data_IF_077335238072
#
_entry.id   IF_077335238072
#
_cell.length_a   1.000
_cell.length_b   1.000
_cell.length_c   1.000
_cell.angle_alpha   90.00
_cell.angle_beta   90.00
_cell.angle_gamma   90.00
#
_symmetry.space_group_name_H-M   'P 1'
#
loop_
_entity.id
_entity.type
_entity.pdbx_description
1 polymer ?
#
# COMPACT_ATOMS: atom_id res chain seq x y z
N UNK A 1 -7.40 -19.25 -53.77
CA UNK A 1 -6.63 -18.61 -52.86
C UNK A 1 -7.66 -17.63 -52.15
N UNK A 2 -8.21 -18.24 -51.27
CA UNK A 2 -9.49 -18.01 -50.64
C UNK A 2 -9.59 -17.41 -49.22
N UNK A 3 -10.78 -16.43 -49.69
CA UNK A 3 -10.98 -15.72 -47.97
C UNK A 3 -10.99 -16.80 -46.52
N UNK A 4 -11.36 -15.64 -45.40
CA UNK A 4 -11.84 -16.43 -43.80
C UNK A 4 -11.01 -15.59 -43.14
N UNK A 5 -11.07 -14.37 -42.61
CA UNK A 5 -12.53 -14.02 -41.43
C UNK A 5 -11.89 -14.57 -40.15
N UNK A 6 -11.77 -13.63 -39.28
CA UNK A 6 -12.20 -12.88 -37.73
C UNK A 6 -12.80 -14.12 -36.98
N UNK A 7 -11.75 -13.79 -36.07
CA UNK A 7 -12.43 -14.39 -34.27
C UNK A 7 -11.30 -14.10 -33.01
N UNK A 8 -11.62 -12.40 -32.76
CA UNK A 8 -11.56 -12.31 -31.40
C UNK A 8 -12.24 -11.44 -30.66
N UNK A 9 -13.46 -11.28 -30.70
CA UNK A 9 -14.61 -11.21 -31.02
C UNK A 9 -15.51 -11.31 -29.08
N UNK A 10 -15.20 -12.36 -28.71
CA UNK A 10 -15.29 -13.39 -27.67
C UNK A 10 -15.32 -12.90 -26.01
N UNK A 11 -14.69 -11.97 -25.74
CA UNK A 11 -13.97 -10.95 -24.53
C UNK A 11 -14.65 -9.73 -24.55
N UNK A 12 -16.07 -9.24 -24.94
CA UNK A 12 -16.77 -8.19 -24.87
C UNK A 12 -17.89 -8.35 -23.88
N UNK A 13 -18.73 -9.26 -23.56
CA UNK A 13 -20.13 -9.19 -23.14
C UNK A 13 -20.80 -9.92 -21.66
N UNK A 14 -20.08 -9.57 -21.22
CA UNK A 14 -20.04 -10.13 -19.47
C UNK A 14 -19.71 -8.85 -18.50
N UNK A 15 -19.46 -7.74 -18.99
CA UNK A 15 -18.92 -6.58 -17.92
C UNK A 15 -19.96 -5.38 -17.95
N UNK A 16 -21.19 -5.49 -18.96
CA UNK A 16 -22.03 -4.32 -19.04
C UNK A 16 -23.36 -4.50 -17.95
N UNK A 17 -23.38 -6.43 -17.95
CA UNK A 17 -24.65 -7.07 -16.75
C UNK A 17 -23.95 -6.54 -15.33
N UNK A 18 -22.63 -6.29 -14.74
CA UNK A 18 -22.93 -6.02 -13.69
C UNK A 18 -22.66 -4.87 -13.14
N UNK A 19 -23.16 -3.78 -13.50
CA UNK A 19 -22.62 -2.26 -13.33
C UNK A 19 -24.43 -1.45 -13.71
N UNK A 20 -25.31 -2.29 -13.98
CA UNK A 20 -26.62 -1.86 -14.17
C UNK A 20 -27.16 -2.18 -12.55
N UNK A 21 -27.03 -3.25 -11.76
CA UNK A 21 -27.80 -3.89 -10.75
C UNK A 21 -27.37 -3.09 -9.42
N UNK A 22 -26.31 -2.67 -9.26
CA UNK A 22 -25.57 -1.41 -8.11
C UNK A 22 -26.15 -0.13 -7.89
N UNK A 23 -27.19 0.32 -9.21
CA UNK A 23 -27.59 1.81 -9.24
C UNK A 23 -29.43 1.97 -8.57
N UNK A 24 -29.84 0.88 -8.11
CA UNK A 24 -31.48 0.72 -8.43
C UNK A 24 -31.89 0.88 -6.89
N UNK A 25 -31.28 1.17 -6.13
CA UNK A 25 -31.45 1.04 -4.59
C UNK A 25 -31.53 2.30 -3.94
N UNK A 26 -31.69 3.43 -4.28
CA UNK A 26 -31.70 4.56 -3.41
C UNK A 26 -32.81 5.71 -4.23
N UNK A 27 -34.25 5.63 -4.02
CA UNK A 27 -35.08 6.77 -4.18
C UNK A 27 -36.29 6.32 -3.65
N UNK A 28 -36.51 6.33 -2.40
CA UNK A 28 -37.95 7.42 -2.03
C UNK A 28 -37.93 7.61 -0.46
N UNK A 29 -37.81 8.55 -0.25
CA UNK A 29 -38.62 9.24 1.19
C UNK A 29 -38.75 10.50 0.85
N UNK A 30 -40.10 10.89 0.83
CA UNK A 30 -41.14 11.70 0.39
C UNK A 30 -41.25 12.19 2.38
N UNK A 31 -40.38 13.19 2.40
CA UNK A 31 -41.07 14.05 3.85
C UNK A 31 -41.87 15.79 2.79
N UNK A 32 -42.91 15.53 2.98
CA UNK A 32 -43.89 17.06 3.20
C UNK A 32 -43.82 17.98 4.05
N UNK A 33 -43.03 18.92 4.29
CA UNK A 33 -43.07 19.60 5.55
C UNK A 33 -43.28 21.12 5.04
N UNK A 34 -44.87 21.31 4.94
CA UNK A 34 -44.70 23.30 4.73
C UNK A 34 -44.58 24.28 5.46
N UNK A 35 -43.84 25.34 4.76
CA UNK A 35 -43.62 26.33 5.49
C UNK A 35 -44.26 27.34 6.57
N UNK A 36 -43.28 27.85 7.04
CA UNK A 36 -43.37 29.23 8.00
C UNK A 36 -42.36 29.96 8.38
N UNK A 37 -42.98 31.27 7.92
CA UNK A 37 -42.20 32.89 8.10
C UNK A 37 -40.92 33.58 8.20
N UNK A 38 -39.97 33.99 7.26
CA UNK A 38 -38.90 35.09 7.42
C UNK A 38 -39.62 36.09 8.71
N UNK A 39 -38.86 35.73 9.95
CA UNK A 39 -38.59 36.83 10.77
C UNK A 39 -38.23 37.11 12.26
N UNK A 40 -36.73 37.40 12.30
CA UNK A 40 -36.44 37.38 13.94
C UNK A 40 -35.15 36.82 14.56
N UNK A 41 -34.10 36.83 14.52
CA UNK A 41 -33.34 37.08 15.56
C UNK A 41 -31.81 35.85 15.38
N UNK A 42 -31.19 36.95 15.33
CA UNK A 42 -29.31 37.22 15.87
C UNK A 42 -29.74 36.69 17.03
N UNK A 43 -28.66 35.62 17.64
CA UNK A 43 -28.21 35.19 19.13
C UNK A 43 -26.68 36.17 18.97
N UNK A 44 -26.55 37.16 19.23
CA UNK A 44 -25.18 37.68 19.47
C UNK A 44 -25.05 37.14 20.95
N UNK A 45 -24.49 35.79 21.24
CA UNK A 45 -23.50 34.99 22.02
C UNK A 45 -22.35 35.95 21.79
N UNK A 46 -21.87 36.65 23.62
CA UNK A 46 -20.85 36.94 23.97
C UNK A 46 -19.49 35.84 23.29
N UNK A 47 -18.50 36.34 22.84
CA UNK A 47 -17.43 35.37 21.99
C UNK A 47 -16.64 35.21 23.81
N UNK A 48 -16.02 34.09 24.52
CA UNK A 48 -14.97 34.35 25.46
C UNK A 48 -14.27 34.97 25.15
N UNK A 49 -13.37 35.71 26.21
CA UNK A 49 -12.01 36.45 25.83
C UNK A 49 -10.72 35.17 25.72
N UNK A 50 -10.63 35.10 24.61
CA UNK A 50 -9.24 33.96 24.65
C UNK A 50 -8.11 34.23 25.53
N UNK A 51 -7.94 33.92 26.48
CA UNK A 51 -6.66 33.72 27.37
C UNK A 51 -6.16 32.73 26.78
N UNK A 52 -5.41 32.87 25.38
CA UNK A 52 -4.70 31.79 24.95
C UNK A 52 -3.50 31.64 26.52
N UNK A 53 -2.96 30.81 27.30
CA UNK A 53 -2.25 30.29 28.16
C UNK A 53 -0.84 30.30 26.96
N UNK A 54 -0.39 31.36 26.77
CA UNK A 54 0.68 31.20 25.75
C UNK A 54 1.99 30.73 26.68
N UNK A 55 1.92 29.51 27.29
CA UNK A 55 3.14 28.71 27.85
C UNK A 55 3.98 29.34 27.49
N UNK A 56 5.13 29.93 28.03
CA UNK A 56 6.60 30.44 27.53
C UNK A 56 7.45 29.44 26.75
N UNK A 57 7.51 29.09 25.45
CA UNK A 57 8.64 28.27 25.22
C UNK A 57 9.72 28.18 26.20
N UNK A 58 10.01 27.25 26.87
CA UNK A 58 11.05 26.97 27.60
C UNK A 58 12.60 27.00 26.60
N UNK A 59 13.21 28.61 27.21
CA UNK A 59 14.65 28.82 26.27
C UNK A 59 15.14 28.14 27.46
N UNK A 60 15.58 27.00 27.55
CA UNK A 60 15.99 26.19 28.21
C UNK A 60 17.96 25.57 27.33
N UNK A 61 18.52 26.12 27.94
CA UNK A 61 20.27 25.64 27.95
C UNK A 61 20.43 24.49 28.75
N UNK A 62 20.67 23.53 27.75
CA UNK A 62 21.06 22.05 28.68
C UNK A 62 21.62 21.19 27.51
N UNK A 63 22.29 20.53 27.39
CA UNK A 63 23.21 19.29 26.57
C UNK A 63 22.47 18.41 27.12
N UNK A 64 21.21 17.48 27.18
CA UNK A 64 20.78 16.04 27.50
C UNK A 64 20.35 15.71 26.53
N UNK A 65 20.42 14.18 26.35
CA UNK A 65 19.75 13.28 25.67
C UNK A 65 19.78 13.46 24.06
N UNK A 66 21.18 13.19 23.40
CA UNK A 66 20.77 12.87 21.96
C UNK A 66 20.16 11.24 21.55
N UNK A 67 19.33 11.14 21.56
CA UNK A 67 18.57 9.86 21.40
C UNK A 67 17.04 10.57 21.37
N UNK A 68 15.61 10.45 20.13
CA UNK A 68 14.64 10.78 19.88
C UNK A 68 13.78 12.08 19.83
N UNK A 69 14.86 13.14 19.63
CA UNK A 69 14.05 14.25 19.10
C UNK A 69 13.29 14.26 17.73
N UNK A 70 13.64 13.55 16.81
CA UNK A 70 12.90 13.64 15.24
C UNK A 70 11.23 13.57 15.56
N UNK A 71 11.07 12.18 16.55
CA UNK A 71 9.73 11.89 16.58
C UNK A 71 8.88 13.08 17.24
N UNK A 72 9.07 13.38 18.49
CA UNK A 72 8.60 14.71 19.21
C UNK A 72 8.44 15.86 18.18
N UNK A 73 9.27 16.10 16.99
CA UNK A 73 9.21 17.24 16.34
C UNK A 73 8.17 17.17 15.11
N UNK A 74 8.26 15.65 14.64
CA UNK A 74 7.53 15.65 13.68
C UNK A 74 5.83 15.44 14.05
N UNK A 75 5.84 14.92 15.41
CA UNK A 75 4.70 14.92 15.74
C UNK A 75 3.63 16.01 16.13
N UNK A 76 4.84 17.67 16.67
CA UNK A 76 4.01 18.82 17.11
C UNK A 76 4.11 19.29 15.37
N UNK A 77 5.04 19.28 14.40
CA UNK A 77 4.57 19.92 13.25
C UNK A 77 3.24 19.23 12.37
N UNK A 78 3.28 18.15 12.75
CA UNK A 78 1.65 17.15 12.20
C UNK A 78 0.74 17.76 12.64
N UNK A 79 0.53 18.54 14.37
CA UNK A 79 -0.42 18.79 14.92
C UNK A 79 -0.68 20.58 14.36
N UNK A 80 0.15 21.07 13.98
CA UNK A 80 0.14 22.31 13.64
C UNK A 80 -0.25 22.32 12.16
N UNK A 81 0.26 21.24 11.56
CA UNK A 81 -0.22 21.52 10.28
C UNK A 81 -1.55 21.34 9.67
N UNK A 82 -2.40 20.32 11.02
CA UNK A 82 -3.52 20.12 10.65
C UNK A 82 -4.56 20.89 11.37
N UNK A 83 -4.11 21.57 11.92
CA UNK A 83 -4.73 22.87 12.41
C UNK A 83 -4.54 24.25 11.29
N UNK A 84 -3.68 24.50 10.72
CA UNK A 84 -3.89 25.35 9.56
C UNK A 84 -5.04 24.93 8.45
N UNK A 85 -5.60 25.60 8.44
CA UNK A 85 -6.31 25.51 6.98
C UNK A 85 -5.85 26.35 5.46
N UNK A 86 -4.17 26.85 5.71
CA UNK A 86 -3.43 27.00 4.58
C UNK A 86 -2.85 25.86 4.57
N UNK A 87 -2.73 25.58 2.53
CA UNK A 87 -1.47 24.81 2.57
C UNK A 87 -0.47 25.40 2.26
N UNK A 88 0.85 24.41 2.41
CA UNK A 88 1.99 25.13 2.17
C UNK A 88 2.72 25.04 1.06
N UNK A 89 1.79 23.89 -0.18
CA UNK A 89 2.18 24.45 -1.29
C UNK A 89 0.51 24.61 -2.43
N UNK A 90 0.52 25.72 -3.22
CA UNK A 90 -0.26 26.00 -3.97
C UNK A 90 -0.62 25.28 -5.15
N UNK A 91 -1.32 24.63 -6.01
CA UNK A 91 -1.68 23.94 -7.68
C UNK A 91 -1.04 25.53 -8.49
N UNK A 92 -0.39 24.84 -9.16
CA UNK A 92 0.11 25.46 -10.32
C UNK A 92 -1.13 26.47 -10.75
N UNK A 93 -2.04 26.64 -11.12
CA UNK A 93 -3.41 27.01 -11.68
C UNK A 93 -3.69 27.96 -10.63
N UNK A 94 -3.48 27.86 -9.37
CA UNK A 94 -4.11 28.70 -8.08
C UNK A 94 -2.95 29.86 -7.99
N UNK A 95 -1.76 29.31 -8.50
CA UNK A 95 -0.62 30.07 -8.29
C UNK A 95 -0.72 30.96 -9.67
N UNK A 96 -0.40 30.63 -10.82
CA UNK A 96 -0.94 31.38 -12.10
C UNK A 96 -2.13 32.54 -12.04
N UNK A 97 -3.04 32.17 -11.34
CA UNK A 97 -4.81 32.86 -11.23
C UNK A 97 -4.66 33.52 -9.69
N UNK A 98 -3.25 33.83 -9.30
CA UNK A 98 -3.60 34.39 -7.50
C UNK A 98 -4.83 34.04 -6.89
N UNK A 99 -5.09 32.44 -7.22
CA UNK A 99 -6.45 32.44 -6.14
C UNK A 99 -5.89 31.49 -4.55
N UNK A 100 -7.29 31.54 -3.99
CA UNK A 100 -6.73 30.70 -2.75
C UNK A 100 -6.43 28.96 -2.97
N UNK A 101 -5.63 28.49 -2.56
CA UNK A 101 -5.42 27.05 -3.03
C UNK A 101 -5.77 26.40 -1.33
N UNK A 102 -6.68 25.06 -1.47
CA UNK A 102 -6.98 24.71 -0.68
C UNK A 102 -6.44 23.44 -0.62
N UNK A 103 -6.44 22.45 0.60
CA UNK A 103 -5.59 21.19 0.77
C UNK A 103 -6.61 20.11 0.46
N UNK A 104 -7.51 19.90 -0.06
CA UNK A 104 -8.46 18.76 -0.48
C UNK A 104 -7.96 17.44 -1.19
N UNK A 105 -7.83 16.35 -0.39
CA UNK A 105 -7.29 15.16 -1.09
C UNK A 105 -6.94 15.01 -2.45
N UNK A 106 -8.68 15.17 -3.46
CA UNK A 106 -8.46 15.13 -4.48
C UNK A 106 -8.17 16.34 -5.53
N UNK A 107 -7.89 17.49 -4.83
CA UNK A 107 -7.10 18.46 -5.82
C UNK A 107 -8.22 19.51 -4.97
N UNK A 108 -7.94 20.98 -5.30
CA UNK A 108 -8.36 22.32 -4.81
C UNK A 108 -9.67 22.75 -4.84
N UNK A 109 -10.77 23.04 -4.43
CA UNK A 109 -12.17 23.41 -5.06
C UNK A 109 -12.21 23.96 -6.39
N UNK A 110 -10.95 25.19 -6.93
CA UNK A 110 -11.11 25.68 -7.73
C UNK A 110 -10.63 24.98 -8.94
N UNK A 111 -9.95 24.43 -8.80
CA UNK A 111 -9.69 22.93 -9.76
C UNK A 111 -11.10 22.30 -10.22
N UNK A 112 -11.36 21.69 -9.02
CA UNK A 112 -12.38 20.93 -9.11
C UNK A 112 -13.81 21.18 -10.05
N UNK A 113 -14.21 22.37 -9.56
CA UNK A 113 -15.06 23.54 -9.88
C UNK A 113 -14.65 23.41 -11.53
N UNK A 114 -13.94 24.16 -11.94
CA UNK A 114 -13.16 24.07 -13.22
C UNK A 114 -13.10 22.94 -14.00
N UNK A 115 -13.27 21.55 -13.82
CA UNK A 115 -13.33 20.08 -14.64
C UNK A 115 -11.69 20.08 -14.54
N UNK A 116 -10.80 20.60 -13.88
CA UNK A 116 -9.58 20.34 -14.42
C UNK A 116 -8.47 19.84 -13.41
N UNK A 117 -7.40 19.22 -13.68
CA UNK A 117 -7.07 18.38 -12.83
C UNK A 117 -5.87 19.14 -12.68
N UNK A 118 -5.45 19.01 -10.64
CA UNK A 118 -5.38 19.89 -9.48
C UNK A 118 -3.50 19.21 -9.84
N UNK A 119 -2.90 19.93 -10.69
CA UNK A 119 -1.09 19.97 -11.31
C UNK A 119 -0.14 20.58 -10.25
N UNK A 120 0.65 19.61 -9.59
CA UNK A 120 1.60 20.54 -7.96
C UNK A 120 2.83 20.38 -8.85
N UNK A 121 3.67 20.73 -9.19
CA UNK A 121 5.06 20.83 -9.16
C UNK A 121 5.90 21.41 -8.32
N UNK A 122 7.01 20.32 -7.72
CA UNK A 122 8.09 20.04 -6.83
C UNK A 122 8.92 21.63 -7.39
N UNK A 123 8.91 22.05 -6.27
CA UNK A 123 10.16 22.94 -7.16
C UNK A 123 11.64 22.29 -6.94
N UNK A 124 11.59 21.22 -6.25
CA UNK A 124 13.41 20.78 -6.29
C UNK A 124 13.50 19.86 -7.46
N UNK A 125 12.56 18.64 -7.60
CA UNK A 125 12.64 17.79 -8.92
C UNK A 125 12.22 18.91 -9.78
N UNK A 126 11.35 19.66 -9.90
CA UNK A 126 10.76 20.21 -11.08
C UNK A 126 9.49 19.33 -12.23
N UNK A 127 9.46 18.23 -11.34
CA UNK A 127 8.33 16.86 -11.84
C UNK A 127 6.99 17.78 -11.92
N UNK A 128 6.12 17.41 -12.29
CA UNK A 128 4.88 18.09 -11.93
C UNK A 128 4.01 16.40 -11.63
N UNK A 129 3.03 16.71 -10.66
CA UNK A 129 2.21 15.56 -10.46
C UNK A 129 0.76 15.97 -10.14
N UNK A 130 -0.19 14.94 -9.92
CA UNK A 130 -1.28 15.60 -9.60
C UNK A 130 -1.35 15.46 -7.69
N UNK A 131 -2.35 16.48 -7.30
CA UNK A 131 -2.26 16.48 -6.60
C UNK A 131 -2.70 15.42 -5.94
N UNK A 132 -2.54 14.70 -4.63
CA UNK A 132 -2.89 13.43 -3.83
C UNK A 132 -1.88 12.04 -4.36
N UNK A 133 -1.24 12.05 -5.30
CA UNK A 133 -0.69 11.25 -6.33
C UNK A 133 -0.20 10.54 -5.73
N UNK A 134 1.07 10.87 -4.79
CA UNK A 134 1.80 10.40 -4.13
C UNK A 134 1.36 9.79 -2.72
N UNK A 135 0.47 10.25 -2.04
CA UNK A 135 -0.45 9.59 -1.22
C UNK A 135 -1.09 8.19 -1.50
N UNK A 136 -1.22 8.46 -2.87
CA UNK A 136 -1.65 7.48 -3.23
C UNK A 136 -1.48 6.28 -4.08
N UNK A 137 -0.28 6.52 -4.61
CA UNK A 137 1.06 5.36 -4.84
C UNK A 137 1.62 4.92 -3.40
N UNK A 138 1.51 6.04 -2.08
CA UNK A 138 2.23 5.09 -1.17
C UNK A 138 0.63 4.11 -0.82
N UNK A 139 0.10 4.53 -0.59
CA UNK A 139 -1.36 3.64 0.18
C UNK A 139 -1.33 2.43 -0.97
N UNK A 140 -1.61 2.69 -2.33
CA UNK A 140 -1.07 1.40 -3.29
C UNK A 140 0.04 0.28 -3.15
N UNK A 141 1.28 0.64 -3.38
CA UNK A 141 2.47 0.29 -3.03
C UNK A 141 2.20 -0.36 -1.05
N UNK A 142 2.04 0.14 -0.47
CA UNK A 142 1.66 -0.93 0.92
C UNK A 142 0.65 -1.90 0.43
N UNK A 143 -0.21 -1.62 0.03
CA UNK A 143 -1.36 -3.08 0.01
C UNK A 143 -0.15 -4.07 -1.05
N UNK A 144 -0.11 -3.41 -2.44
CA UNK A 144 0.37 -4.50 -3.00
C UNK A 144 2.12 -4.85 -2.17
N UNK A 145 2.73 -4.73 -1.47
CA UNK A 145 3.90 -5.09 -0.77
C UNK A 145 3.21 -6.16 0.40
N UNK A 146 1.89 -6.00 0.91
CA UNK A 146 1.43 -6.61 2.19
C UNK A 146 0.60 -8.11 0.85
N UNK A 147 0.24 -8.06 -0.46
CA UNK A 147 -0.44 -9.08 -0.99
C UNK A 147 1.10 -9.82 -1.44
N UNK A 148 2.42 -9.11 -2.10
CA UNK A 148 3.08 -10.23 -2.12
C UNK A 148 3.50 -10.81 -0.89
N UNK A 149 4.09 -10.56 0.02
CA UNK A 149 4.24 -10.64 1.62
C UNK A 149 3.06 -12.20 1.84
N UNK A 150 1.55 -12.18 1.18
CA UNK A 150 0.99 -13.16 1.56
C UNK A 150 1.27 -14.21 1.16
N UNK A 151 1.22 -13.71 -0.43
CA UNK A 151 1.28 -14.95 -1.62
C UNK A 151 2.76 -15.87 -1.81
N UNK A 152 3.63 -14.81 -1.13
CA UNK A 152 5.05 -15.43 -1.03
C UNK A 152 5.15 -16.57 0.06
N UNK A 153 4.34 -16.28 1.40
CA UNK A 153 4.00 -17.21 2.51
C UNK A 153 3.27 -18.08 1.98
N UNK A 154 1.89 -18.00 1.63
CA UNK A 154 1.34 -18.97 0.86
C UNK A 154 2.16 -19.95 -0.20
N UNK A 155 2.92 -19.61 -1.06
CA UNK A 155 4.02 -20.53 -1.86
C UNK A 155 5.04 -21.22 -0.98
N UNK A 156 5.37 -20.66 -0.17
CA UNK A 156 6.34 -21.31 1.25
C UNK A 156 5.66 -22.22 1.51
N UNK A 157 4.28 -22.17 2.13
CA UNK A 157 3.82 -23.31 2.80
C UNK A 157 3.12 -24.48 1.80
N UNK A 158 3.04 -24.32 0.28
CA UNK A 158 2.31 -25.55 -0.54
C UNK A 158 4.06 -25.93 -0.78
N UNK A 159 4.84 -25.33 -0.90
CA UNK A 159 6.27 -25.94 -0.97
C UNK A 159 6.72 -26.69 0.12
N UNK A 160 6.70 -26.63 1.49
CA UNK A 160 6.95 -27.33 2.50
C UNK A 160 6.19 -28.89 2.45
N UNK A 161 4.46 -28.94 2.04
CA UNK A 161 3.61 -29.31 1.33
C UNK A 161 4.15 -30.39 0.70
N UNK A 162 4.71 -30.15 -0.78
CA UNK A 162 5.03 -30.82 -1.62
C UNK A 162 6.42 -31.60 -1.32
N UNK A 163 7.59 -30.97 -0.59
CA UNK A 163 8.22 -31.48 -0.35
C UNK A 163 7.85 -32.62 1.14
N UNK A 164 6.98 -32.60 1.77
CA UNK A 164 6.99 -33.48 2.81
C UNK A 164 6.09 -34.19 2.51
N UNK A 165 5.31 -34.66 1.24
CA UNK A 165 4.65 -35.45 0.24
C UNK A 165 5.49 -36.07 -0.43
N UNK A 166 6.62 -35.67 -1.25
CA UNK A 166 7.60 -36.10 -1.16
C UNK A 166 8.79 -36.86 -0.76
N UNK A 167 8.99 -36.56 0.59
CA UNK A 167 9.61 -36.99 1.66
C UNK A 167 8.60 -38.39 2.00
N UNK A 168 7.72 -38.45 2.11
CA UNK A 168 6.68 -39.55 2.09
C UNK A 168 6.72 -40.72 0.99
N UNK A 169 6.52 -40.47 0.20
CA UNK A 169 6.66 -41.19 -1.10
C UNK A 169 7.88 -41.81 -0.87
N UNK A 170 9.16 -40.99 -0.75
CA UNK A 170 9.94 -41.29 -0.93
C UNK A 170 10.79 -42.30 0.50
N UNK A 171 10.29 -42.33 1.30
CA UNK A 171 10.43 -43.29 2.98
C UNK A 171 9.15 -44.59 2.42
N UNK A 172 8.14 -44.47 1.66
CA UNK A 172 7.42 -45.58 1.58
C UNK A 172 8.28 -46.53 0.47
N UNK A 173 9.01 -46.08 -0.49
CA UNK A 173 9.73 -46.69 -1.56
C UNK A 173 10.45 -47.32 -0.98
N UNK A 174 11.40 -47.06 -0.50
CA UNK A 174 12.49 -47.09 0.29
C UNK A 174 12.64 -48.27 1.68
N UNK A 175 11.11 -48.02 2.60
CA UNK A 175 10.75 -48.88 3.92
C UNK A 175 10.67 -50.62 3.20
N UNK A 176 10.04 -50.87 1.81
CA UNK A 176 10.33 -52.11 1.26
C UNK A 176 11.52 -53.01 1.27
N UNK A 177 12.50 -51.76 0.89
CA UNK A 177 13.78 -52.83 0.95
C UNK A 177 14.66 -52.75 2.13
N UNK A 178 14.14 -52.99 3.20
CA UNK A 178 14.87 -53.00 4.79
C UNK A 178 14.89 -54.31 4.99
N UNK A 179 15.49 -55.05 4.72
CA UNK A 179 15.20 -56.49 5.10
C UNK A 179 15.65 -56.42 7.00
N UNK A 180 15.35 -56.81 8.22
CA UNK A 180 16.08 -57.22 9.10
C UNK A 180 17.17 -58.46 9.16
N UNK A 181 18.18 -58.67 8.32
CA UNK A 181 19.04 -60.17 8.63
C UNK A 181 19.98 -59.44 8.38
N UNK A 182 21.26 -59.67 8.90
CA UNK A 182 22.84 -59.48 8.83
C UNK A 182 23.39 -58.43 9.43
N UNK A 183 23.31 -58.51 11.23
CA UNK A 183 24.25 -57.54 12.30
C UNK A 183 24.02 -59.27 13.31
N UNK A 184 24.95 -60.31 12.97
CA UNK A 184 25.68 -61.18 13.36
C UNK A 184 26.68 -61.99 12.01
N UNK A 185 27.45 -61.18 12.37
CA UNK A 185 28.96 -62.35 12.61
C UNK A 185 30.22 -61.81 11.88
N UNK A 186 31.25 -61.61 12.74
CA UNK A 186 32.56 -61.56 12.89
C UNK A 186 33.23 -60.80 11.76
N UNK A 187 33.93 -59.48 11.96
CA UNK A 187 35.13 -59.63 12.32
C UNK A 187 36.08 -60.39 11.32
N UNK A 188 36.40 -60.16 9.56
CA UNK A 188 37.83 -60.28 8.92
C UNK A 188 38.53 -59.44 8.78
N UNK A 189 39.68 -59.62 8.84
CA UNK A 189 41.07 -58.97 8.82
C UNK A 189 41.15 -58.27 7.58
N UNK A 190 41.38 -57.25 7.28
CA UNK A 190 42.36 -56.66 6.15
C UNK A 190 42.92 -56.64 4.70
N UNK A 191 43.46 -55.58 4.59
CA UNK A 191 44.34 -55.35 2.86
C UNK A 191 43.21 -54.94 1.59
N UNK A 192 42.73 -53.75 1.86
CA UNK A 192 42.83 -52.36 0.54
C UNK A 192 43.25 -53.40 -0.38
N UNK A 193 43.53 -52.58 -1.70
CA UNK A 193 43.84 -51.14 -2.21
C UNK A 193 42.87 -50.30 -3.25
N UNK A 194 43.28 -49.01 -3.09
CA UNK A 194 43.28 -47.69 -4.02
C UNK A 194 43.12 -47.78 -5.00
N UNK A 195 41.15 -47.00 -5.79
CA UNK A 195 41.59 -46.98 -6.97
C UNK A 195 40.86 -45.39 -7.26
N UNK A 196 41.62 -44.25 -7.41
CA UNK A 196 41.72 -43.11 -8.17
C UNK A 196 40.71 -43.13 -9.70
N UNK A 197 40.37 -42.80 -10.01
CA UNK A 197 39.73 -42.58 -11.37
C UNK A 197 38.46 -42.30 -10.92
N UNK A 198 37.73 -41.21 -11.38
CA UNK A 198 37.81 -39.42 -12.30
C UNK A 198 37.49 -38.43 -11.84
N UNK A 199 38.15 -37.15 -12.05
CA UNK A 199 37.12 -36.13 -12.07
C UNK A 199 36.33 -35.61 -13.02
N UNK A 200 35.59 -35.08 -13.44
CA UNK A 200 35.73 -33.19 -13.18
C UNK A 200 34.16 -33.03 -13.02
N UNK A 201 33.87 -31.52 -12.59
CA UNK A 201 33.81 -30.32 -12.97
C UNK A 201 32.54 -29.38 -11.74
N UNK A 202 32.74 -28.60 -11.68
CA UNK A 202 32.10 -27.79 -10.58
C UNK A 202 31.70 -26.66 -11.24
N UNK A 203 30.78 -25.82 -11.44
CA UNK A 203 30.31 -24.92 -12.10
C UNK A 203 30.80 -23.20 -11.42
N UNK A 204 31.22 -22.47 -11.56
CA UNK A 204 31.46 -21.10 -11.28
C UNK A 204 30.07 -20.44 -11.62
N UNK A 205 29.85 -19.57 -10.35
CA UNK A 205 28.76 -18.61 -11.09
C UNK A 205 29.73 -17.13 -11.07
N UNK A 206 29.54 -16.50 -11.83
CA UNK A 206 29.97 -14.88 -11.78
C UNK A 206 28.17 -14.05 -11.87
#
# INVERSE_FOLDING_TARGET
MDDILTSDDSIQMDTEQAVSSVIAAAGNDQDQNSGMDLQQRLPTSPIPPLEAAVNPIPRGRGRSGFIDNADRWTAEVKRLMTRSKRTGQACNRCKARKLRCDSAPGGCFHCFTANQRCMVTDRTTGDTFERGECARLHATNASLREEIAALKQANERLEQELEALRMQIGYSMFSELLEPSLLDDANLVGNLPSASILGVLRPSHS
#
